data_IF_942572256632
#
_entry.id   IF_942572256632
#
_cell.length_a   1.000
_cell.length_b   1.000
_cell.length_c   1.000
_cell.angle_alpha   90.00
_cell.angle_beta   90.00
_cell.angle_gamma   90.00
#
_symmetry.space_group_name_H-M   'P 1'
#
loop_
_entity.id
_entity.type
_entity.pdbx_description
1 polymer ?
#
# COMPACT_ATOMS: atom_id res chain seq x y z
N UNK A 1 -6.72 -0.18 19.81
CA UNK A 1 -7.26 -1.45 18.96
C UNK A 1 -6.82 -2.95 18.82
N UNK A 2 -7.20 -3.87 19.61
CA UNK A 2 -6.61 -5.29 19.21
C UNK A 2 -6.89 -5.63 17.61
N UNK A 3 -6.33 -5.74 16.50
CA UNK A 3 -6.61 -6.13 15.51
C UNK A 3 -6.60 -7.68 15.26
N UNK A 4 -7.82 -8.38 15.71
CA UNK A 4 -7.80 -10.18 15.80
C UNK A 4 -7.37 -10.70 13.70
N UNK A 5 -6.24 -11.24 13.18
CA UNK A 5 -6.29 -11.49 12.14
C UNK A 5 -7.14 -12.86 12.04
N UNK A 6 -7.79 -12.80 10.83
CA UNK A 6 -8.48 -14.32 10.40
C UNK A 6 -7.22 -15.48 10.07
N UNK A 7 -7.52 -16.95 10.01
CA UNK A 7 -6.47 -17.72 9.77
C UNK A 7 -5.70 -17.47 8.10
N UNK A 8 -6.53 -16.88 7.25
CA UNK A 8 -6.15 -16.75 5.70
C UNK A 8 -4.85 -15.24 6.13
N UNK A 9 -5.15 -14.33 6.62
CA UNK A 9 -4.57 -13.06 7.23
C UNK A 9 -3.42 -13.44 7.69
N UNK A 10 -3.29 -14.80 8.28
CA UNK A 10 -2.15 -14.96 8.80
C UNK A 10 -1.03 -15.61 7.83
N UNK A 11 -1.78 -16.60 7.22
CA UNK A 11 -1.01 -17.38 6.18
C UNK A 11 -0.83 -16.31 4.92
N UNK A 12 -1.58 -15.31 4.26
CA UNK A 12 -0.99 -14.31 3.67
C UNK A 12 0.62 -13.22 3.98
N UNK A 13 0.75 -13.52 5.47
CA UNK A 13 1.49 -12.60 5.83
C UNK A 13 2.76 -14.02 6.13
N UNK A 14 2.93 -15.18 6.75
CA UNK A 14 3.93 -15.75 6.10
C UNK A 14 4.45 -15.87 4.99
N UNK A 15 3.71 -16.32 3.87
CA UNK A 15 3.93 -16.08 2.63
C UNK A 15 5.17 -14.96 2.44
N UNK A 16 3.98 -14.22 2.47
CA UNK A 16 4.85 -13.09 2.02
C UNK A 16 6.25 -12.85 2.84
N UNK A 17 6.42 -12.96 4.02
CA UNK A 17 8.19 -13.30 5.26
C UNK A 17 8.85 -14.53 4.74
N UNK A 18 7.86 -15.06 3.74
CA UNK A 18 9.05 -16.35 3.12
C UNK A 18 9.17 -15.82 1.86
N UNK A 19 8.53 -15.00 1.03
CA UNK A 19 8.77 -14.14 -0.10
C UNK A 19 9.98 -13.66 0.01
N UNK A 20 9.85 -12.35 0.94
CA UNK A 20 11.28 -11.87 1.12
C UNK A 20 12.31 -12.47 1.66
N UNK A 21 12.31 -13.55 2.51
CA UNK A 21 13.54 -13.96 2.96
C UNK A 21 14.28 -14.70 1.09
N UNK A 22 13.63 -14.88 0.67
CA UNK A 22 14.16 -15.48 -0.74
C UNK A 22 14.27 -14.02 -1.75
N UNK A 23 14.49 -13.27 -0.94
CA UNK A 23 15.04 -11.60 -2.32
C UNK A 23 14.25 -11.64 -3.54
N UNK A 24 12.39 -12.27 -3.42
CA UNK A 24 11.18 -12.01 -4.35
C UNK A 24 10.86 -10.95 -3.89
N UNK A 25 9.94 -9.67 -4.96
CA UNK A 25 9.57 -8.62 -4.85
C UNK A 25 8.59 -8.27 -4.87
N UNK A 26 7.97 -8.93 -5.69
CA UNK A 26 6.18 -8.88 -5.97
C UNK A 26 5.34 -10.17 -5.76
N UNK A 27 4.30 -10.39 -5.25
CA UNK A 27 3.16 -10.96 -4.74
C UNK A 27 2.00 -10.59 -4.93
N UNK A 28 1.38 -11.73 -5.18
CA UNK A 28 -0.28 -11.18 -5.75
C UNK A 28 -1.35 -12.43 -4.31
N UNK A 29 -1.91 -11.26 -4.12
CA UNK A 29 -3.07 -11.86 -3.34
C UNK A 29 -4.56 -12.14 -4.08
N UNK A 30 -5.21 -13.22 -4.06
CA UNK A 30 -6.47 -13.17 -4.80
C UNK A 30 -7.18 -13.59 -3.91
N UNK A 31 -8.29 -12.59 -3.07
CA UNK A 31 -8.75 -13.34 -2.27
C UNK A 31 -10.46 -12.53 -2.52
N UNK A 32 -11.78 -13.59 -1.76
CA UNK A 32 -13.09 -12.68 -2.11
C UNK A 32 -13.24 -11.37 -1.97
N UNK A 33 -13.82 -10.83 -2.11
CA UNK A 33 -14.26 -9.36 -1.89
C UNK A 33 -14.92 -9.20 -0.56
N UNK A 34 -14.31 -8.50 0.27
CA UNK A 34 -14.77 -8.84 1.94
C UNK A 34 -13.63 -8.97 2.80
N UNK A 35 -12.90 -9.90 2.16
CA UNK A 35 -11.99 -11.15 3.10
C UNK A 35 -10.85 -10.05 4.03
N UNK A 36 -10.89 -8.99 3.63
CA UNK A 36 -9.69 -8.23 4.95
C UNK A 36 -8.66 -7.78 4.05
N UNK A 37 -8.42 -8.34 2.49
CA UNK A 37 -7.34 -7.49 2.17
C UNK A 37 -6.50 -6.35 2.44
N UNK A 38 -7.26 -5.23 2.46
CA UNK A 38 -6.44 -3.79 3.15
C UNK A 38 -5.95 -4.18 4.23
N UNK A 39 -6.60 -4.86 5.51
CA UNK A 39 -5.77 -4.87 6.71
C UNK A 39 -4.29 -6.06 6.65
N UNK A 40 -4.41 -6.64 5.47
CA UNK A 40 -3.38 -7.79 5.67
C UNK A 40 -1.76 -6.91 4.60
N UNK A 41 -2.43 -5.65 3.79
CA UNK A 41 -1.54 -5.53 2.76
C UNK A 41 -1.35 -4.04 3.70
N UNK A 42 -1.99 -3.49 4.61
CA UNK A 42 -1.03 -2.27 5.40
C UNK A 42 -0.84 -3.14 6.41
N UNK A 43 -0.39 -4.16 7.42
CA UNK A 43 0.41 -4.74 8.07
C UNK A 43 1.98 -4.94 7.37
N UNK A 44 1.69 -5.70 5.88
CA UNK A 44 3.05 -5.49 5.04
C UNK A 44 3.90 -4.25 4.96
N UNK A 45 3.19 -2.97 4.14
CA UNK A 45 3.65 -1.74 4.45
C UNK A 45 3.96 -1.16 5.84
N UNK A 46 3.57 -1.33 6.64
CA UNK A 46 3.60 -1.12 7.85
C UNK A 46 5.08 -1.85 8.17
N UNK A 47 5.53 -3.32 7.75
CA UNK A 47 6.85 -3.64 8.31
C UNK A 47 7.65 -3.33 7.54
N UNK A 48 7.45 -3.37 6.04
CA UNK A 48 8.56 -2.83 4.73
C UNK A 48 9.11 -1.11 5.50
N UNK A 49 7.93 -0.10 6.15
CA UNK A 49 8.18 0.73 6.49
C UNK A 49 9.30 1.04 7.87
N UNK A 50 8.88 0.17 8.49
CA UNK A 50 9.57 -0.26 10.10
C UNK A 50 11.18 -0.75 9.65
N UNK A 51 11.48 -2.09 8.98
CA UNK A 51 12.43 -2.38 8.61
C UNK A 51 13.28 -2.05 7.65
N UNK A 52 12.79 -0.97 6.64
CA UNK A 52 13.29 -0.16 5.60
C UNK A 52 13.47 1.32 6.24
N UNK A 53 14.86 1.57 6.25
CA UNK A 53 14.53 3.38 7.06
C UNK A 53 14.11 4.48 6.22
N UNK A 54 14.26 4.43 4.86
CA UNK A 54 13.72 4.76 4.04
C UNK A 54 12.25 4.25 2.77
N UNK A 55 11.72 3.15 3.45
CA UNK A 55 10.13 3.18 2.42
C UNK A 55 9.48 3.82 2.32
N UNK A 56 8.80 4.48 1.21
CA UNK A 56 7.79 4.75 1.24
C UNK A 56 6.40 4.09 0.66
N UNK A 57 5.45 4.09 1.39
CA UNK A 57 4.22 3.39 0.98
C UNK A 57 3.70 4.07 -0.14
N UNK A 58 3.50 3.39 -1.54
CA UNK A 58 2.20 3.59 -2.38
C UNK A 58 1.17 2.89 -2.87
N UNK A 59 -0.27 3.42 -2.92
CA UNK A 59 -1.36 2.47 -2.99
C UNK A 59 -1.61 3.07 -4.54
N UNK A 60 -1.92 2.34 -5.20
CA UNK A 60 -2.73 2.27 -6.40
C UNK A 60 -4.26 1.77 -6.23
N UNK A 61 -4.69 2.43 -6.20
CA UNK A 61 -6.27 2.01 -6.73
C UNK A 61 -7.44 2.52 -7.60
N UNK A 62 -8.69 1.46 -8.23
CA UNK A 62 -9.13 2.09 -9.54
C UNK A 62 -9.86 3.42 -9.22
N UNK A 63 -10.69 3.81 -7.85
CA UNK A 63 -11.79 4.98 -7.73
C UNK A 63 -10.92 5.84 -6.71
N UNK A 64 -11.92 6.88 -6.76
CA UNK A 64 -11.17 8.15 -5.96
C UNK A 64 -11.82 8.22 -4.60
N UNK A 65 -12.87 7.53 -4.72
CA UNK A 65 -13.80 7.37 -2.98
C UNK A 65 -12.85 5.95 -2.40
N UNK A 66 -11.99 5.35 -2.99
CA UNK A 66 -11.10 4.02 -2.53
C UNK A 66 -9.67 5.09 -1.54
N UNK A 67 -9.90 5.47 -2.62
CA UNK A 67 -7.94 6.91 -2.25
C UNK A 67 -8.50 7.32 -0.53
N UNK A 68 -9.70 7.76 -0.02
CA UNK A 68 -10.31 7.86 1.11
C UNK A 68 -10.41 7.08 2.13
N UNK A 69 -10.72 5.49 1.48
CA UNK A 69 -10.98 4.35 2.70
C UNK A 69 -9.75 3.81 2.81
N UNK A 70 -9.09 3.84 1.30
CA UNK A 70 -7.36 3.52 2.17
C UNK A 70 -6.79 4.37 3.52
N UNK A 71 -6.58 5.58 2.91
CA UNK A 71 -5.67 6.38 3.85
C UNK A 71 -6.36 6.31 5.37
N UNK A 72 -7.89 6.38 5.80
CA UNK A 72 -8.20 6.32 6.56
C UNK A 72 -8.00 4.71 7.40
N UNK A 73 -7.93 3.85 6.75
CA UNK A 73 -7.68 2.05 6.91
C UNK A 73 -6.29 2.55 7.77
N UNK A 74 -5.27 3.24 6.64
CA UNK A 74 -3.67 3.46 7.11
C UNK A 74 -3.48 3.76 8.14
N UNK A 75 -4.35 4.80 8.61
CA UNK A 75 -4.15 5.74 9.92
C UNK A 75 -4.18 4.88 11.42
N UNK A 76 -5.44 3.93 11.28
CA UNK A 76 -5.27 2.63 11.76
C UNK A 76 -4.37 1.71 12.45
N UNK A 77 -3.64 2.17 11.56
CA UNK A 77 -2.03 1.70 11.46
C UNK A 77 -0.67 2.42 11.50
N UNK A 78 -1.19 3.38 11.78
CA UNK A 78 -0.04 4.82 11.98
C UNK A 78 1.34 5.01 10.83
N UNK A 79 -0.23 4.78 9.79
CA UNK A 79 0.32 5.01 8.63
C UNK A 79 -0.05 6.47 7.63
N UNK A 80 0.18 7.50 8.09
CA UNK A 80 -0.25 8.44 7.39
C UNK A 80 0.02 8.52 5.97
N UNK A 81 -1.20 8.34 5.00
CA UNK A 81 -0.86 8.47 3.40
C UNK A 81 -2.00 9.79 2.54
N UNK A 82 -1.13 10.29 1.84
CA UNK A 82 -1.72 11.27 1.42
C UNK A 82 -2.93 11.00 -0.13
N UNK A 83 -4.23 10.92 0.58
CA UNK A 83 -5.44 10.41 -0.48
C UNK A 83 -5.26 12.24 -1.07
N UNK A 84 -5.09 13.04 -1.26
CA UNK A 84 -5.58 14.14 -1.63
C UNK A 84 -4.55 14.66 -3.16
N UNK A 85 -3.34 14.31 -2.87
CA UNK A 85 -2.08 13.88 -3.32
C UNK A 85 -2.86 14.16 -5.04
N UNK A 86 -2.23 15.91 -5.60
CA UNK A 86 -2.53 16.05 -6.75
C UNK A 86 -1.92 16.61 -7.80
N UNK A 87 -2.02 16.61 -9.28
CA UNK A 87 -1.32 16.37 -10.33
C UNK A 87 0.19 17.78 -10.48
N UNK A 88 -0.05 18.60 -9.27
CA UNK A 88 0.93 19.80 -9.07
C UNK A 88 1.68 20.03 -7.84
N UNK A 89 1.67 18.76 -6.63
CA UNK A 89 2.42 19.17 -5.10
C UNK A 89 3.37 18.28 -5.04
N UNK A 90 4.31 18.43 -4.74
CA UNK A 90 5.42 17.75 -4.05
C UNK A 90 4.63 17.22 -3.06
N UNK A 91 5.23 15.70 -2.91
CA UNK A 91 4.38 15.15 -1.45
C UNK A 91 5.26 15.79 0.23
N UNK A 92 4.01 16.10 1.02
CA UNK A 92 4.77 16.43 2.18
C UNK A 92 5.39 15.80 2.95
N UNK A 93 6.58 16.32 3.53
CA UNK A 93 7.33 15.66 3.93
C UNK A 93 7.02 14.75 5.55
N UNK A 94 5.55 15.37 5.98
CA UNK A 94 4.88 14.35 7.17
C UNK A 94 3.90 13.15 6.67
N UNK A 95 4.15 13.02 5.31
CA UNK A 95 3.39 11.86 4.77
C UNK A 95 4.54 10.46 4.85
N UNK A 96 4.40 9.48 5.19
CA UNK A 96 5.00 8.21 5.15
C UNK A 96 4.95 8.12 3.37
N UNK A 97 3.62 8.43 2.58
CA UNK A 97 3.00 7.99 1.41
C UNK A 97 2.32 8.37 0.75
N UNK A 98 1.46 7.72 -0.23
CA UNK A 98 0.35 8.34 -0.89
C UNK A 98 -0.82 7.19 -1.29
N UNK A 99 -2.12 7.86 -0.95
CA UNK A 99 -3.13 7.05 -2.16
C UNK A 99 -3.66 7.70 -3.83
N UNK A 100 -3.25 6.72 -4.30
CA UNK A 100 -3.46 7.43 -6.10
C UNK A 100 -4.90 6.92 -6.78
N UNK A 101 -5.14 6.98 -7.88
CA UNK A 101 -5.91 6.05 -8.65
C UNK A 101 -5.08 5.76 -9.65
N UNK A 102 -5.42 4.08 -10.50
CA UNK A 102 -4.72 4.07 -11.71
C UNK A 102 -4.45 5.19 -13.07
N UNK A 103 -5.58 5.98 -13.27
CA UNK A 103 -6.01 6.98 -13.71
C UNK A 103 -4.74 8.24 -13.40
N UNK A 104 -4.59 9.06 -12.13
CA UNK A 104 -3.60 9.50 -11.85
C UNK A 104 -2.00 8.73 -12.36
N UNK A 105 -1.85 7.87 -11.90
CA UNK A 105 -0.45 7.36 -12.32
C UNK A 105 -0.41 7.42 -14.34
N UNK A 106 -1.16 6.89 -14.64
CA UNK A 106 -1.32 6.91 -16.25
C UNK A 106 -1.07 8.78 -16.90
N UNK A 107 -1.84 9.40 -15.88
CA UNK A 107 -1.11 10.86 -16.28
C UNK A 107 0.43 11.21 -16.33
N UNK A 108 0.90 10.55 -15.68
CA UNK A 108 1.73 11.17 -15.03
C UNK A 108 3.20 9.52 -14.79
N UNK A 109 3.52 9.04 -15.83
CA UNK A 109 3.78 7.74 -15.34
C UNK A 109 5.67 7.60 -14.99
N UNK A 110 6.50 8.46 -15.15
CA UNK A 110 7.44 8.51 -15.39
C UNK A 110 7.94 9.27 -13.78
N UNK A 111 6.73 10.17 -13.47
CA UNK A 111 6.83 10.78 -12.13
C UNK A 111 6.54 9.63 -10.99
N UNK A 112 5.76 8.70 -11.32
CA UNK A 112 5.19 7.62 -10.24
C UNK A 112 6.55 6.59 -10.33
N UNK A 113 7.31 6.18 -11.98
CA UNK A 113 8.23 5.38 -11.84
C UNK A 113 9.36 5.66 -11.03
N UNK A 114 9.56 7.40 -10.73
CA UNK A 114 10.89 7.74 -10.27
C UNK A 114 10.23 7.68 -8.49
N UNK A 115 8.62 8.02 -8.35
CA UNK A 115 8.39 7.62 -6.92
C UNK A 115 8.76 6.20 -6.13
N UNK A 116 8.23 5.84 -7.34
CA UNK A 116 8.24 4.10 -6.36
C UNK A 116 9.22 3.52 -6.66
N UNK A 117 11.02 4.09 -6.81
CA UNK A 117 12.30 3.66 -6.69
C UNK A 117 12.19 3.55 -5.00
N UNK A 118 12.49 1.97 -4.31
CA UNK A 118 12.33 2.31 -2.81
C UNK A 118 11.25 2.49 -2.04
N UNK A 119 10.02 2.15 -3.12
CA UNK A 119 8.98 2.42 -1.86
C UNK A 119 8.12 0.85 -2.52
N UNK A 120 6.91 0.52 -1.24
CA UNK A 120 6.45 -0.48 -0.79
C UNK A 120 5.04 -0.06 -2.30
N UNK A 121 4.88 -0.79 -2.93
CA UNK A 121 3.41 -0.53 -3.94
C UNK A 121 2.71 -1.67 -3.65
N UNK A 122 1.05 -1.32 -3.60
CA UNK A 122 -0.14 -2.18 -3.48
C UNK A 122 -1.17 -1.49 -4.41
N UNK A 123 -1.12 -2.51 -5.70
CA UNK A 123 -2.22 -2.47 -6.48
C UNK A 123 -3.16 -3.21 -6.06
N UNK A 124 -4.16 -2.53 -5.95
CA UNK A 124 -5.77 -2.59 -5.49
C UNK A 124 -6.37 -3.03 -6.94
N UNK A 125 -7.20 -4.28 -6.30
CA UNK A 125 -8.21 -4.28 -7.94
C UNK A 125 -7.91 -4.53 -8.72
N UNK A 126 -6.67 -5.08 -9.27
CA UNK A 126 -5.78 -5.05 -10.45
C UNK A 126 -6.78 -5.90 -11.19
N UNK A 127 -7.34 -5.95 -12.27
CA UNK A 127 -7.69 -6.51 -13.65
C UNK A 127 -7.14 -6.58 -15.27
#
# INVERSE_FOLDING_TARGET
>A
MTFHLRAWQHEALDIYHQHIANDAKTLLWEATPGSGKTATALQVCLHQVQTLRRARVIIVVPTAHLRLQWAQAADRFGLHLDSRFGSKRRLAADYQGLVVTYHQVAQRPEFFAGLSRGAVVVLDEIH
#
